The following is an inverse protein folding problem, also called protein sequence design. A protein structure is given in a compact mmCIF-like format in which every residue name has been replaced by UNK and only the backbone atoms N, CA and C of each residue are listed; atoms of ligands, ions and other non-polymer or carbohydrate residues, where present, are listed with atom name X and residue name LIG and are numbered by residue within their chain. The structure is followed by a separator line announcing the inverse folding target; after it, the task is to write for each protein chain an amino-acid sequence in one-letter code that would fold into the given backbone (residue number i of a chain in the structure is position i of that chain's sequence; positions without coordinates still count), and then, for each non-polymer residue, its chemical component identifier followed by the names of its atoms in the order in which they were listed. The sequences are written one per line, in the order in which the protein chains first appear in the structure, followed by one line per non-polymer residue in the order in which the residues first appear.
data_IF_084791529097
#
_entry.id   IF_084791529097
#
_cell.length_a   1.000
_cell.length_b   1.000
_cell.length_c   1.000
_cell.angle_alpha   90.00
_cell.angle_beta   90.00
_cell.angle_gamma   90.00
#
_symmetry.space_group_name_H-M   'P 1'
#
loop_
_entity.id
_entity.type
_entity.pdbx_description
1 polymer ?
#
# COMPACT_ATOMS: atom_id res chain seq x y z
N UNK A 1 18.07 -60.06 -19.88
CA UNK A 1 17.35 -60.57 -18.73
C UNK A 1 17.00 -58.85 -18.06
N UNK A 2 15.52 -58.72 -18.74
CA UNK A 2 15.58 -57.48 -18.05
C UNK A 2 14.26 -57.63 -17.32
N UNK A 3 14.92 -56.79 -15.97
CA UNK A 3 13.92 -56.75 -15.03
C UNK A 3 12.71 -55.92 -15.36
N UNK A 4 11.71 -56.09 -15.55
CA UNK A 4 10.29 -55.79 -15.22
C UNK A 4 9.56 -55.17 -14.29
N UNK A 5 10.23 -53.67 -14.09
CA UNK A 5 9.54 -53.41 -12.93
C UNK A 5 8.42 -53.37 -12.68
N UNK A 6 7.51 -54.16 -11.87
CA UNK A 6 6.69 -53.72 -11.68
C UNK A 6 5.36 -52.32 -11.73
N UNK A 7 4.79 -51.63 -11.95
CA UNK A 7 4.28 -50.69 -11.81
C UNK A 7 2.84 -51.14 -10.73
N UNK A 8 3.21 -50.70 -9.66
CA UNK A 8 2.06 -50.76 -8.51
C UNK A 8 0.60 -50.00 -8.93
N UNK A 9 -0.35 -50.32 -7.97
CA UNK A 9 -1.80 -49.56 -8.73
C UNK A 9 -1.27 -47.80 -7.51
N UNK A 10 -2.03 -47.16 -7.97
CA UNK A 10 -2.02 -45.66 -7.41
C UNK A 10 -2.12 -46.20 -5.44
N UNK A 11 -1.23 -45.37 -5.14
CA UNK A 11 -1.20 -45.72 -3.72
C UNK A 11 -0.30 -46.51 -2.99
N UNK A 12 0.20 -47.50 -4.21
CA UNK A 12 0.95 -48.67 -3.25
C UNK A 12 2.08 -48.54 -3.97
N UNK A 13 3.51 -48.81 -3.34
CA UNK A 13 5.10 -48.84 -4.13
C UNK A 13 5.81 -50.29 -3.43
N UNK A 14 6.92 -50.76 -3.37
CA UNK A 14 7.32 -51.43 -3.22
C UNK A 14 7.71 -53.01 -4.07
N UNK A 15 8.76 -53.86 -3.95
CA UNK A 15 8.80 -55.36 -4.88
C UNK A 15 7.40 -56.02 -4.91
N UNK A 16 6.48 -55.72 -4.37
CA UNK A 16 5.65 -56.62 -4.28
C UNK A 16 4.12 -55.95 -4.48
N UNK A 17 4.25 -54.39 -4.07
CA UNK A 17 3.04 -53.51 -4.17
C UNK A 17 2.43 -53.49 -3.06
N UNK A 18 2.82 -53.48 -1.83
CA UNK A 18 2.04 -54.40 -0.52
C UNK A 18 2.16 -52.97 0.46
N UNK A 19 3.27 -52.22 0.00
CA UNK A 19 3.70 -50.61 0.93
C UNK A 19 2.46 -49.56 -0.08
N UNK A 20 2.45 -48.80 1.68
CA UNK A 20 0.97 -47.72 0.62
C UNK A 20 2.08 -46.74 0.96
N UNK A 21 1.65 -45.87 -0.27
CA UNK A 21 2.03 -44.56 -0.37
C UNK A 21 2.17 -43.40 1.03
N UNK A 22 2.84 -42.55 1.31
CA UNK A 22 2.48 -41.54 2.09
C UNK A 22 0.92 -41.05 1.99
N UNK A 23 0.37 -40.43 3.23
CA UNK A 23 -1.14 -39.57 2.51
C UNK A 23 -1.03 -38.06 2.68
N UNK A 24 -0.07 -37.79 2.84
CA UNK A 24 0.60 -36.76 2.43
C UNK A 24 0.97 -36.52 0.94
N UNK A 25 1.60 -37.14 -0.01
CA UNK A 25 1.60 -37.02 -1.71
C UNK A 25 0.76 -36.66 -1.96
N UNK A 26 0.76 -35.23 -2.97
CA UNK A 26 -0.70 -35.08 -4.11
C UNK A 26 -1.01 -36.48 -4.67
N UNK A 27 -2.44 -36.50 -4.69
CA UNK A 27 -3.24 -37.87 -4.57
C UNK A 27 -2.94 -39.16 -4.57
N UNK A 28 -1.70 -39.33 -3.33
CA UNK A 28 -1.61 -40.57 -2.73
C UNK A 28 -0.26 -40.97 -4.01
N UNK A 29 0.44 -40.33 -4.72
CA UNK A 29 1.30 -40.11 -5.74
C UNK A 29 2.66 -40.83 -5.17
N UNK A 30 3.09 -41.74 -5.40
CA UNK A 30 4.62 -42.06 -4.90
C UNK A 30 5.06 -42.86 -5.89
N UNK A 31 6.67 -42.47 -5.76
CA UNK A 31 7.18 -43.90 -6.70
C UNK A 31 7.17 -45.08 -6.26
N UNK A 32 7.09 -46.01 -7.23
CA UNK A 32 6.47 -47.58 -7.34
C UNK A 32 8.01 -48.22 -6.67
N UNK A 33 8.72 -47.68 -6.33
CA UNK A 33 10.39 -48.69 -5.89
C UNK A 33 10.36 -48.09 -4.49
N UNK A 34 10.79 -46.90 -3.83
CA UNK A 34 11.28 -46.44 -3.11
C UNK A 34 9.81 -45.72 -1.68
N UNK A 35 8.92 -45.62 -2.20
CA UNK A 35 7.83 -44.90 -1.89
C UNK A 35 7.44 -43.26 -1.60
N UNK A 36 8.74 -42.86 -2.26
CA UNK A 36 8.94 -41.16 -2.51
C UNK A 36 8.00 -40.56 -3.04
N UNK A 37 7.21 -39.38 -2.64
CA UNK A 37 6.02 -38.65 -3.18
C UNK A 37 6.75 -38.09 -4.35
N UNK A 38 6.22 -38.40 -5.45
CA UNK A 38 6.58 -37.65 -6.77
C UNK A 38 5.77 -36.10 -6.96
N UNK A 39 4.90 -35.53 -6.31
CA UNK A 39 4.76 -34.36 -5.99
C UNK A 39 4.33 -34.21 -3.97
N UNK A 40 4.44 -33.01 -3.76
CA UNK A 40 3.88 -32.47 -2.98
C UNK A 40 2.98 -31.79 -3.05
N UNK A 41 1.70 -31.42 -2.05
CA UNK A 41 0.60 -30.46 -2.09
C UNK A 41 1.29 -28.84 -2.30
N UNK A 42 0.99 -27.89 -2.17
CA UNK A 42 1.52 -26.62 -1.87
C UNK A 42 1.42 -26.88 -0.28
N UNK A 43 2.84 -25.90 0.40
CA UNK A 43 3.04 -26.08 1.49
C UNK A 43 3.49 -26.85 2.17
N UNK A 44 3.55 -28.03 1.86
CA UNK A 44 4.85 -28.88 1.81
C UNK A 44 5.95 -29.32 0.96
N UNK A 45 6.68 -30.07 2.10
CA UNK A 45 8.08 -30.78 1.46
C UNK A 45 8.43 -31.53 1.67
N UNK A 46 9.61 -32.10 0.83
CA UNK A 46 10.35 -33.28 2.04
C UNK A 46 9.89 -34.61 0.77
N UNK A 47 11.35 -36.00 0.85
CA UNK A 47 10.28 -37.23 0.12
C UNK A 47 9.05 -37.64 0.65
N UNK A 48 8.59 -37.31 1.61
CA UNK A 48 7.05 -37.82 1.97
C UNK A 48 6.30 -36.88 2.16
N UNK A 49 6.49 -35.36 1.71
CA UNK A 49 5.61 -34.35 2.12
C UNK A 49 5.42 -34.05 3.35
N UNK A 50 5.82 -34.47 4.24
CA UNK A 50 5.69 -34.42 6.02
C UNK A 50 6.52 -33.51 6.72
N UNK A 51 7.03 -32.50 5.66
CA UNK A 51 7.90 -31.24 6.41
C UNK A 51 7.43 -30.33 5.57
N UNK A 52 6.56 -29.27 6.56
CA UNK A 52 6.07 -27.86 6.01
C UNK A 52 6.83 -27.11 5.50
N UNK A 53 6.16 -26.05 4.72
CA UNK A 53 7.21 -25.10 4.41
C UNK A 53 7.82 -24.18 5.32
N UNK A 54 9.24 -23.43 4.92
CA UNK A 54 9.94 -22.74 5.66
C UNK A 54 9.52 -21.87 5.75
N UNK A 55 9.57 -21.38 7.50
CA UNK A 55 8.91 -19.64 7.54
C UNK A 55 9.13 -19.10 6.41
N UNK A 56 8.62 -18.21 6.28
CA UNK A 56 7.96 -17.05 5.45
C UNK A 56 8.18 -17.39 3.78
N UNK A 57 7.83 -18.68 3.70
CA UNK A 57 7.87 -19.41 2.27
C UNK A 57 6.46 -19.92 1.88
N UNK A 58 6.40 -19.76 0.63
CA UNK A 58 4.79 -20.96 0.32
C UNK A 58 4.47 -21.52 -0.69
N UNK A 59 3.76 -21.90 -1.51
CA UNK A 59 3.84 -22.27 -2.75
C UNK A 59 4.10 -24.09 -2.84
N UNK A 60 3.82 -24.25 -3.94
CA UNK A 60 4.73 -25.24 -4.86
C UNK A 60 6.02 -25.74 -4.51
N UNK A 61 6.82 -26.55 -3.54
CA UNK A 61 7.89 -26.81 -3.50
C UNK A 61 8.75 -25.81 -2.59
N UNK A 62 8.17 -24.42 -1.97
CA UNK A 62 8.30 -23.91 -0.64
C UNK A 62 9.11 -22.85 -1.40
N UNK A 63 9.13 -22.23 -2.61
CA UNK A 63 9.83 -21.39 -3.82
C UNK A 63 9.07 -20.10 -3.30
N UNK A 64 8.11 -19.40 -2.92
CA UNK A 64 7.60 -18.36 -2.73
C UNK A 64 7.88 -17.70 -2.00
N UNK A 65 8.23 -16.22 -1.53
CA UNK A 65 8.36 -15.87 -0.37
C UNK A 65 7.04 -14.95 0.15
N UNK A 66 6.20 -14.98 1.78
CA UNK A 66 5.51 -13.97 1.86
C UNK A 66 5.92 -12.25 1.99
N UNK A 67 4.68 -12.17 1.55
CA UNK A 67 4.92 -10.26 1.64
C UNK A 67 5.98 -9.79 2.57
N UNK A 68 6.47 -8.60 2.21
CA UNK A 68 7.09 -7.96 3.54
C UNK A 68 6.09 -7.13 4.09
N UNK A 69 4.49 -7.11 3.47
CA UNK A 69 3.88 -5.78 4.04
C UNK A 69 2.70 -6.75 4.86
N UNK A 70 2.58 -8.11 5.04
CA UNK A 70 2.23 -8.97 6.25
C UNK A 70 2.49 -8.14 7.58
N UNK A 71 1.46 -7.90 8.11
CA UNK A 71 1.42 -7.31 9.61
C UNK A 71 1.85 -8.34 10.49
N UNK A 72 2.25 -7.98 11.46
CA UNK A 72 3.08 -8.90 12.65
C UNK A 72 4.13 -9.23 12.46
N UNK A 73 3.93 -10.72 12.44
CA UNK A 73 5.70 -11.64 11.62
C UNK A 73 5.99 -11.70 10.91
N UNK A 74 4.86 -11.07 10.04
CA UNK A 74 5.65 -10.93 8.05
C UNK A 74 5.30 -12.28 8.05
N UNK A 75 4.28 -13.41 8.17
CA UNK A 75 4.17 -14.59 7.79
C UNK A 75 2.93 -14.69 7.06
N UNK A 76 2.95 -16.11 6.55
CA UNK A 76 1.59 -16.26 5.27
C UNK A 76 1.58 -17.42 5.43
N UNK A 77 0.26 -18.11 5.13
CA UNK A 77 -0.15 -19.29 5.21
C UNK A 77 0.79 -19.76 3.43
N UNK A 78 1.40 -21.28 4.12
CA UNK A 78 2.38 -21.79 3.56
C UNK A 78 1.81 -22.63 1.66
N UNK A 79 0.15 -22.65 1.60
CA UNK A 79 -0.23 -23.13 0.67
C UNK A 79 -0.53 -22.31 -0.72
N UNK A 80 -0.83 -20.72 -0.19
CA UNK A 80 -1.61 -20.10 -1.23
C UNK A 80 -0.59 -18.13 -0.77
N UNK A 81 -0.36 -18.40 0.07
CA UNK A 81 0.56 -17.19 0.26
C UNK A 81 -0.49 -15.76 1.18
N UNK A 82 -1.62 -16.28 1.56
CA UNK A 82 -2.25 -15.10 2.22
C UNK A 82 -1.55 -14.80 3.82
N UNK A 83 -1.45 -13.68 3.80
CA UNK A 83 -0.92 -12.63 5.17
C UNK A 83 -1.79 -13.52 6.25
N UNK A 84 -1.42 -14.13 7.24
CA UNK A 84 -1.87 -14.54 8.91
C UNK A 84 -2.44 -13.49 9.58
N UNK A 85 -2.20 -12.31 9.51
CA UNK A 85 -1.82 -11.00 10.05
C UNK A 85 -2.58 -9.91 8.66
N UNK A 86 -3.67 -8.79 9.41
CA UNK A 86 -3.84 -7.87 8.23
C UNK A 86 -2.91 -7.38 7.74
N UNK A 87 -2.54 -6.50 6.34
CA UNK A 87 -1.79 -6.16 6.07
C UNK A 87 -1.52 -4.33 7.05
N UNK A 88 -0.40 -4.13 6.42
CA UNK A 88 0.40 -2.68 7.53
C UNK A 88 -0.45 -1.44 6.37
N UNK A 89 -0.51 -1.00 7.17
CA UNK A 89 -1.38 0.70 6.73
C UNK A 89 -0.64 0.73 4.80
N UNK A 90 -1.72 1.33 4.08
CA UNK A 90 -1.62 1.13 2.56
C UNK A 90 -1.67 0.22 1.69
N UNK A 91 -1.50 -1.10 2.42
CA UNK A 91 -1.66 -2.44 1.45
C UNK A 91 -3.04 -3.30 2.12
N UNK A 92 -3.32 -3.96 1.28
CA UNK A 92 -4.46 -4.90 1.05
C UNK A 92 -4.61 -5.99 -0.05
N UNK A 93 -5.43 -6.81 0.02
CA UNK A 93 -5.84 -7.94 -0.65
C UNK A 93 -4.85 -9.20 0.54
N UNK A 94 -5.51 -10.29 0.65
CA UNK A 94 -4.59 -11.35 1.31
C UNK A 94 -3.34 -11.74 1.48
N UNK A 95 -2.90 -11.25 0.17
CA UNK A 95 -1.54 -11.23 0.00
C UNK A 95 -1.00 -9.96 0.48
N UNK A 96 -1.39 -8.70 0.95
CA UNK A 96 -0.51 -7.78 1.41
C UNK A 96 0.45 -7.35 0.35
N UNK A 97 0.14 -7.29 -1.58
CA UNK A 97 0.41 -7.12 -2.52
C UNK A 97 0.38 -5.79 -3.53
N UNK A 98 -0.80 -5.55 -2.97
CA UNK A 98 -2.02 -4.46 -3.06
C UNK A 98 -1.69 -3.36 -2.90
N UNK A 99 -1.32 -2.22 -2.83
CA UNK A 99 -1.13 -0.69 -2.63
C UNK A 99 -2.89 -0.19 -2.88
N UNK A 100 -3.35 0.57 -1.53
CA UNK A 100 -4.63 1.31 -1.42
C UNK A 100 -4.96 1.88 -2.88
N UNK A 101 -5.77 1.60 -2.94
CA UNK A 101 -6.51 2.24 -4.64
C UNK A 101 -6.41 3.53 -4.42
N UNK A 102 -6.52 4.65 -5.67
CA UNK A 102 -6.25 6.45 -5.70
C UNK A 102 -7.77 6.24 -4.87
N UNK A 103 -8.02 7.65 -4.00
CA UNK A 103 -8.82 8.07 -2.91
C UNK A 103 -8.72 7.31 -1.68
N UNK A 104 -8.03 6.07 -1.50
CA UNK A 104 -8.29 5.91 0.36
C UNK A 104 -7.01 5.45 0.67
N UNK A 105 -6.94 5.23 2.13
CA UNK A 105 -5.72 4.99 2.73
C UNK A 105 -5.86 4.27 3.63
N UNK A 106 -4.77 3.85 4.69
CA UNK A 106 -4.83 3.59 6.40
C UNK A 106 -4.91 1.90 6.03
N UNK A 107 -5.14 1.45 7.65
CA UNK A 107 -5.31 -0.07 7.31
C UNK A 107 -6.36 -0.47 6.89
N UNK A 108 -6.29 -1.41 5.79
CA UNK A 108 -6.83 -2.57 4.71
C UNK A 108 -7.86 -1.12 3.66
N UNK A 109 -6.83 0.07 3.57
CA UNK A 109 -7.61 1.17 2.93
C UNK A 109 -9.12 1.44 3.28
N UNK A 110 -9.80 1.15 4.02
CA UNK A 110 -10.69 1.85 4.77
C UNK A 110 -11.29 3.36 4.63
N UNK A 111 -10.06 4.10 4.89
CA UNK A 111 -10.36 5.62 5.08
C UNK A 111 -10.17 6.11 3.59
N UNK A 112 -11.24 7.20 3.32
CA UNK A 112 -10.93 8.14 2.12
C UNK A 112 -10.54 9.24 2.25
N UNK A 113 -9.32 9.65 1.05
CA UNK A 113 -8.63 11.00 1.13
C UNK A 113 -9.54 12.03 1.15
N UNK A 114 -9.31 13.29 2.22
CA UNK A 114 -9.84 14.31 2.49
C UNK A 114 -10.42 15.17 1.02
N UNK A 115 -12.13 14.84 1.02
CA UNK A 115 -12.93 15.93 0.20
C UNK A 115 -12.27 17.33 -0.26
N UNK A 116 -11.04 17.20 0.11
CA UNK A 116 -10.44 19.08 -0.30
C UNK A 116 -9.33 18.83 -0.65
N UNK A 117 -8.59 17.73 -0.93
CA UNK A 117 -7.38 17.35 -1.75
C UNK A 117 -7.57 17.98 -2.67
N UNK A 118 -6.52 18.26 -3.44
CA UNK A 118 -6.20 18.92 -5.05
C UNK A 118 -6.65 17.34 -5.66
N UNK A 119 -6.80 17.34 -7.07
CA UNK A 119 -6.45 16.65 -8.06
C UNK A 119 -5.18 16.56 -8.55
N UNK A 120 -4.03 15.56 -9.11
CA UNK A 120 -3.16 15.67 -9.48
C UNK A 120 -2.89 16.72 -10.30
N UNK A 121 -1.69 17.44 -9.69
CA UNK A 121 -0.73 18.75 -10.32
C UNK A 121 -0.49 18.68 -11.70
N UNK A 122 -1.02 19.03 -12.77
CA UNK A 122 -0.70 19.43 -13.97
C UNK A 122 -1.40 18.29 -15.30
N UNK A 123 -1.51 18.58 -16.17
CA UNK A 123 -1.13 17.67 -17.50
C UNK A 123 0.08 17.51 -17.98
N UNK A 124 1.12 18.40 -17.67
CA UNK A 124 2.57 18.31 -18.31
C UNK A 124 3.16 17.43 -17.83
N UNK A 125 3.02 16.50 -16.34
CA UNK A 125 3.77 15.62 -15.74
C UNK A 125 3.32 14.30 -16.16
N UNK A 126 2.14 13.87 -16.89
CA UNK A 126 1.27 13.07 -16.78
C UNK A 126 1.58 12.38 -18.42
N UNK A 127 1.87 11.09 -18.84
CA UNK A 127 2.04 10.41 -20.08
C UNK A 127 1.02 10.34 -20.63
N UNK A 128 0.64 11.34 -21.83
CA UNK A 128 -0.25 11.48 -22.91
C UNK A 128 -1.70 9.99 -22.99
N UNK A 129 -0.92 8.72 -22.22
CA UNK A 129 -1.28 7.85 -22.00
C UNK A 129 -2.33 7.32 -21.30
N UNK A 130 -2.41 8.02 -20.45
CA UNK A 130 -3.07 8.21 -18.94
C UNK A 130 -4.40 8.95 -19.18
N UNK A 131 -5.26 8.65 -19.20
CA UNK A 131 -6.74 9.02 -19.07
C UNK A 131 -6.79 9.79 -17.63
N UNK A 132 -7.28 10.94 -17.73
CA UNK A 132 -7.28 11.65 -16.49
C UNK A 132 -8.37 11.32 -15.84
N UNK A 133 -7.94 10.62 -14.64
CA UNK A 133 -8.59 10.15 -13.74
C UNK A 133 -8.84 11.16 -12.30
N UNK A 134 -10.15 11.39 -12.36
CA UNK A 134 -10.98 12.74 -11.55
C UNK A 134 -10.81 11.68 -9.67
N UNK A 135 -9.46 11.17 -9.82
CA UNK A 135 -9.24 10.96 -8.25
C UNK A 135 -8.57 11.76 -7.72
N UNK A 136 -8.59 11.90 -6.55
CA UNK A 136 -8.42 12.59 -5.35
C UNK A 136 -6.84 11.60 -4.78
N UNK A 137 -5.60 12.31 -4.73
CA UNK A 137 -4.48 11.44 -4.67
C UNK A 137 -3.98 12.23 -3.15
N UNK A 138 -4.15 11.38 -2.12
CA UNK A 138 -3.42 11.37 -0.95
C UNK A 138 -2.80 10.09 -0.73
N UNK A 139 -1.46 10.06 0.30
CA UNK A 139 -0.62 9.27 0.58
C UNK A 139 -1.52 8.00 1.09
N UNK A 140 -1.01 6.67 0.39
CA UNK A 140 -1.76 5.38 0.71
C UNK A 140 -1.76 5.25 2.55
N UNK A 141 -0.94 5.34 3.16
CA UNK A 141 -0.34 5.23 5.06
C UNK A 141 -1.26 6.00 5.41
N UNK A 142 -0.96 7.41 5.85
CA UNK A 142 -0.80 8.46 6.41
C UNK A 142 -2.26 9.23 5.95
N UNK A 143 -2.47 9.46 4.60
CA UNK A 143 -4.01 10.09 3.95
C UNK A 143 -3.51 11.62 3.45
N UNK A 144 -2.01 12.39 3.77
CA UNK A 144 -1.63 13.60 3.61
C UNK A 144 -1.94 13.53 1.91
N UNK A 145 -2.30 14.55 1.36
CA UNK A 145 -2.69 14.99 0.08
C UNK A 145 -1.21 15.63 -0.35
N UNK A 146 -1.19 14.70 -1.70
CA UNK A 146 0.08 14.68 -2.04
C UNK A 146 0.12 16.25 -3.27
N UNK A 147 -1.03 16.92 -3.72
CA UNK A 147 -1.20 17.90 -4.88
C UNK A 147 -1.69 19.01 -3.78
N UNK A 148 -1.31 18.55 -2.28
CA UNK A 148 -1.41 19.93 -1.49
C UNK A 148 -3.40 20.38 -1.62
N UNK A 149 -3.79 21.33 -1.43
CA UNK A 149 -5.59 21.42 -0.41
C UNK A 149 -5.67 22.62 -1.89
N UNK A 150 -7.26 22.37 -1.47
CA UNK A 150 -7.95 23.20 -2.00
C UNK A 150 -7.89 24.35 -1.42
N UNK A 151 -8.41 25.72 -2.43
CA UNK A 151 -8.46 27.15 -2.10
C UNK A 151 -9.46 27.14 -0.64
N UNK A 152 -9.12 27.86 0.38
CA UNK A 152 -9.64 27.61 1.38
C UNK A 152 -9.61 26.88 2.95
N UNK A 153 -8.20 25.45 2.38
CA UNK A 153 -7.96 24.47 3.04
C UNK A 153 -6.43 24.46 3.47
N UNK A 154 -6.32 24.03 4.68
CA UNK A 154 -4.51 23.99 5.10
C UNK A 154 -3.85 22.92 5.67
N UNK A 155 -2.98 22.44 6.30
CA UNK A 155 -2.61 21.14 6.95
C UNK A 155 -2.21 20.28 5.74
N UNK A 156 -1.32 19.12 5.92
CA UNK A 156 -1.32 17.69 5.06
C UNK A 156 -2.06 17.21 4.88
N UNK A 157 -3.59 17.08 5.52
CA UNK A 157 -4.63 16.44 5.65
C UNK A 157 -6.02 17.71 4.31
N UNK A 158 -5.66 18.55 4.73
CA UNK A 158 -6.58 19.78 4.15
C UNK A 158 -8.09 19.80 5.17
N UNK A 159 -8.09 19.63 6.10
CA UNK A 159 -8.79 19.65 7.33
C UNK A 159 -9.49 21.00 7.88
N UNK A 160 -8.17 21.69 7.32
CA UNK A 160 -8.39 22.84 8.42
C UNK A 160 -8.57 24.31 7.48
N UNK A 161 -9.82 24.83 8.00
CA UNK A 161 -10.04 25.77 7.13
C UNK A 161 -9.36 26.90 7.48
N UNK A 162 -8.61 27.10 6.12
CA UNK A 162 -7.77 28.89 6.35
C UNK A 162 -8.76 30.13 6.62
N UNK A 163 -8.82 30.60 7.84
CA UNK A 163 -9.64 31.69 7.60
C UNK A 163 -8.93 33.02 6.52
N UNK A 164 -9.85 32.93 5.70
CA UNK A 164 -10.23 33.84 4.61
C UNK A 164 -9.36 35.00 4.64
N UNK A 165 -8.41 35.24 4.07
CA UNK A 165 -7.41 36.61 4.66
C UNK A 165 -8.11 37.76 3.90
N UNK A 166 -9.59 38.01 4.37
CA UNK A 166 -9.92 39.67 4.19
C UNK A 166 -9.29 40.14 5.02
N UNK A 167 -8.16 39.96 5.17
CA UNK A 167 -7.13 41.33 5.05
C UNK A 167 -7.42 42.09 4.01
N UNK A 168 -8.40 42.85 3.55
CA UNK A 168 -8.21 44.81 3.17
C UNK A 168 -7.30 44.53 3.74
N UNK A 169 -6.08 44.95 3.41
CA UNK A 169 -5.16 46.07 3.14
C UNK A 169 -5.75 46.82 3.84
N UNK A 170 -5.71 47.61 4.86
CA UNK A 170 -5.95 48.64 5.87
C UNK A 170 -5.08 49.35 5.36
N UNK A 171 -5.11 50.03 4.02
CA UNK A 171 -4.09 50.97 3.31
C UNK A 171 -3.91 52.06 4.23
N UNK A 172 -3.17 52.18 5.03
CA UNK A 172 -2.59 53.27 6.11
C UNK A 172 -2.95 54.41 5.18
N UNK A 173 -4.15 55.25 6.23
CA UNK A 173 -4.58 56.41 5.73
C UNK A 173 -3.54 57.59 6.51
N UNK A 174 -2.52 56.96 6.85
CA UNK A 174 -1.37 57.96 7.41
C UNK A 174 -0.71 59.16 6.36
N UNK A 175 -0.98 58.66 5.30
CA UNK A 175 0.11 59.72 4.45
C UNK A 175 -1.29 61.15 4.02
N UNK A 176 -2.20 61.50 4.11
CA UNK A 176 -2.85 62.60 4.25
C UNK A 176 -3.08 63.16 5.60
N UNK A 177 -2.89 62.90 6.57
CA UNK A 177 -3.29 63.41 7.63
C UNK A 177 -2.05 64.01 8.32
N UNK A 178 -0.96 63.36 7.93
CA UNK A 178 0.41 63.92 8.40
C UNK A 178 0.74 65.31 7.52
N UNK A 179 0.44 65.14 6.32
CA UNK A 179 1.15 65.99 5.63
C UNK A 179 -0.14 67.44 5.63
N UNK A 180 -1.19 67.11 6.00
CA UNK A 180 -2.15 68.06 6.28
C UNK A 180 -1.53 68.70 8.13
N UNK A 181 -0.92 68.27 8.60
CA UNK A 181 -0.59 68.79 10.12
C UNK A 181 0.57 69.29 9.66
N UNK A 182 1.73 68.80 9.01
CA UNK A 182 2.81 69.55 8.69
C UNK A 182 2.70 70.82 7.71
N UNK A 183 1.83 71.05 6.84
CA UNK A 183 1.52 71.97 6.69
C UNK A 183 1.09 73.35 7.05
N UNK A 184 -0.26 72.49 8.28
CA UNK A 184 -0.49 73.76 9.35
C UNK A 184 0.49 74.44 10.37
N UNK A 185 1.35 73.41 10.07
CA UNK A 185 2.52 73.83 11.44
C UNK A 185 3.30 74.67 11.59
N UNK A 186 3.79 74.30 9.56
CA UNK A 186 5.00 75.32 9.02
C UNK A 186 4.05 76.64 8.67
N UNK A 187 2.77 76.83 8.26
CA UNK A 187 1.43 77.83 8.71
C UNK A 187 1.73 79.01 9.88
N UNK A 188 1.25 77.87 10.78
CA UNK A 188 1.46 78.92 12.10
C UNK A 188 2.82 79.69 12.69
N UNK A 189 3.66 78.61 12.52
CA UNK A 189 5.08 79.25 12.37
C UNK A 189 5.64 80.16 11.34
N UNK A 190 5.20 80.40 10.24
CA UNK A 190 5.78 81.20 9.41
C UNK A 190 4.31 83.02 9.78
N UNK A 191 3.93 82.37 10.59
CA UNK A 191 2.60 83.52 10.86
C UNK A 191 3.36 84.13 12.13
N UNK A 192 3.69 83.12 13.11
CA UNK A 192 4.56 84.05 14.30
C UNK A 192 5.89 84.49 14.17
N UNK A 193 6.64 84.04 13.58
CA UNK A 193 7.91 84.81 12.79
C UNK A 193 8.06 85.42 11.40
N UNK A 194 7.08 86.21 11.51
CA UNK A 194 6.69 87.80 10.17
C UNK A 194 6.07 88.77 10.82
#
# INVERSE_FOLDING_TARGET
MGCKIATCQTGFHGANCTETCSSNCLNQSCNNVNGNCLECPPGKIGNLCDQACPQFKFGKGCTESCSSNCGGDKSCNPADGGCLSPCVDGYQSSTCQKECPPNTFGAGCQSNCSQYCKTEPDPASTPATMTVSPFKICHNVDGRCLAGCQSGYEGETCLIASPSSNTASAGVIAGPIIAIIILLIVAVIGFLFW
#
